data_IF_413707982624
#
_entry.id   IF_413707982624
#
_cell.length_a   1.000
_cell.length_b   1.000
_cell.length_c   1.000
_cell.angle_alpha   90.00
_cell.angle_beta   90.00
_cell.angle_gamma   90.00
#
_symmetry.space_group_name_H-M   'P 1'
#
loop_
_entity.id
_entity.type
_entity.pdbx_description
1 polymer ?
#
# COMPACT_ATOMS: atom_id res chain seq x y z
N UNK A 1 -21.90 -50.12 -28.42
CA UNK A 1 -20.56 -50.22 -27.89
C UNK A 1 -20.03 -48.58 -27.93
N UNK A 2 -19.87 -47.78 -29.63
CA UNK A 2 -19.60 -46.93 -29.94
C UNK A 2 -19.89 -45.64 -29.33
N UNK A 3 -21.42 -45.09 -28.81
CA UNK A 3 -21.43 -44.12 -28.50
C UNK A 3 -21.33 -43.99 -26.77
N UNK A 4 -20.93 -44.86 -25.81
CA UNK A 4 -19.88 -45.13 -24.90
C UNK A 4 -18.60 -44.90 -24.99
N UNK A 5 -17.69 -45.31 -25.94
CA UNK A 5 -16.66 -44.68 -26.48
C UNK A 5 -16.29 -43.59 -26.53
N UNK A 6 -17.04 -42.69 -27.60
CA UNK A 6 -17.44 -41.01 -27.53
C UNK A 6 -17.59 -40.22 -26.55
N UNK A 7 -18.19 -40.55 -25.49
CA UNK A 7 -18.52 -39.91 -24.31
C UNK A 7 -17.73 -40.41 -23.46
N UNK A 8 -16.72 -41.90 -23.12
CA UNK A 8 -15.96 -42.03 -22.87
C UNK A 8 -14.74 -41.01 -22.51
N UNK A 9 -14.18 -40.48 -24.13
CA UNK A 9 -13.30 -39.41 -24.58
C UNK A 9 -13.54 -38.17 -25.05
N UNK A 10 -14.94 -38.06 -24.47
CA UNK A 10 -15.07 -36.51 -24.78
C UNK A 10 -15.22 -36.01 -22.84
N UNK A 11 -15.49 -36.87 -21.89
CA UNK A 11 -15.08 -36.34 -20.33
C UNK A 11 -13.35 -35.84 -20.43
N UNK A 12 -12.73 -36.95 -20.75
CA UNK A 12 -11.16 -36.16 -20.24
C UNK A 12 -10.69 -34.89 -20.98
N UNK A 13 -11.48 -35.05 -22.33
CA UNK A 13 -11.03 -33.68 -23.10
C UNK A 13 -11.78 -32.32 -22.81
N UNK A 14 -12.84 -32.39 -22.00
CA UNK A 14 -13.72 -31.29 -21.08
C UNK A 14 -13.11 -30.54 -20.11
N UNK A 15 -12.19 -31.66 -19.61
CA UNK A 15 -11.46 -31.42 -18.11
C UNK A 15 -10.29 -30.71 -18.50
N UNK A 16 -9.77 -31.36 -19.26
CA UNK A 16 -8.43 -30.61 -19.85
C UNK A 16 -8.74 -29.14 -20.57
N UNK A 17 -9.42 -28.97 -21.24
CA UNK A 17 -10.31 -27.56 -22.10
C UNK A 17 -9.92 -27.15 -20.43
N UNK A 18 -10.84 -27.31 -19.66
CA UNK A 18 -11.55 -26.37 -18.38
C UNK A 18 -10.15 -25.97 -17.72
N UNK A 19 -9.52 -26.84 -17.10
CA UNK A 19 -7.90 -25.99 -16.90
C UNK A 19 -7.12 -25.27 -17.60
N UNK A 20 -7.61 -25.89 -18.95
CA UNK A 20 -6.13 -24.92 -20.10
C UNK A 20 -6.85 -23.49 -20.11
N UNK A 21 -8.13 -23.28 -20.26
CA UNK A 21 -8.89 -22.15 -20.04
C UNK A 21 -8.62 -21.08 -18.72
N UNK A 22 -8.86 -21.81 -17.84
CA UNK A 22 -8.56 -21.41 -16.52
C UNK A 22 -6.85 -20.65 -16.02
N UNK A 23 -6.29 -21.32 -16.84
CA UNK A 23 -4.61 -21.12 -16.59
C UNK A 23 -4.11 -19.98 -17.35
N UNK A 24 -5.02 -19.59 -18.68
CA UNK A 24 -4.51 -18.63 -19.49
C UNK A 24 -5.50 -17.68 -19.21
N UNK A 25 -6.21 -17.51 -18.34
CA UNK A 25 -6.86 -16.23 -17.74
C UNK A 25 -5.89 -15.51 -16.22
N UNK A 26 -5.49 -16.67 -15.20
CA UNK A 26 -4.98 -16.13 -14.38
C UNK A 26 -3.42 -15.95 -14.46
N UNK A 27 -2.72 -16.58 -15.67
CA UNK A 27 -1.81 -15.74 -16.28
C UNK A 27 -1.90 -14.65 -17.26
N UNK A 28 -2.59 -14.59 -17.88
CA UNK A 28 -3.19 -12.87 -18.21
C UNK A 28 -3.58 -12.01 -16.91
N UNK A 29 -3.91 -12.32 -15.84
CA UNK A 29 -4.18 -11.20 -14.89
C UNK A 29 -2.61 -11.74 -14.06
N UNK A 30 -1.95 -12.11 -13.84
CA UNK A 30 -0.77 -11.94 -13.39
C UNK A 30 -0.15 -11.43 -14.27
N UNK A 31 0.53 -11.38 -15.83
CA UNK A 31 0.80 -10.51 -16.54
C UNK A 31 0.48 -8.83 -16.28
N UNK A 32 -0.45 -9.21 -16.19
CA UNK A 32 -1.35 -7.33 -16.50
C UNK A 32 -0.28 -7.03 -15.10
N UNK A 33 -1.17 -7.85 -13.67
CA UNK A 33 -0.38 -7.03 -12.52
C UNK A 33 0.62 -7.08 -12.24
N UNK A 34 1.90 -7.60 -13.01
CA UNK A 34 3.43 -7.97 -13.08
C UNK A 34 3.69 -6.24 -13.98
N UNK A 35 2.75 -5.93 -15.34
CA UNK A 35 3.03 -5.07 -16.19
C UNK A 35 2.90 -3.69 -14.96
N UNK A 36 1.91 -3.39 -14.45
CA UNK A 36 0.86 -2.45 -13.42
C UNK A 36 2.45 -2.36 -12.26
N UNK A 37 2.92 -2.91 -12.07
CA UNK A 37 3.75 -3.20 -10.74
C UNK A 37 5.20 -2.49 -11.11
N UNK A 38 5.25 -2.76 -12.50
CA UNK A 38 6.84 -2.41 -12.97
C UNK A 38 6.71 -0.75 -13.36
N UNK A 39 5.16 -0.27 -13.89
CA UNK A 39 5.08 0.63 -13.93
C UNK A 39 5.28 1.30 -13.20
N UNK A 40 4.46 1.00 -12.20
CA UNK A 40 4.74 1.86 -10.66
C UNK A 40 6.02 2.02 -10.18
N UNK A 41 6.92 0.87 -10.17
CA UNK A 41 8.10 1.17 -9.85
C UNK A 41 8.75 2.28 -10.31
N UNK A 42 9.02 2.31 -11.96
CA UNK A 42 9.64 2.96 -12.59
C UNK A 42 8.56 5.06 -12.37
N UNK A 43 7.93 4.58 -12.03
CA UNK A 43 6.93 6.13 -11.61
C UNK A 43 7.39 6.41 -10.13
N UNK A 44 8.08 5.46 -9.41
CA UNK A 44 8.83 5.98 -8.12
C UNK A 44 10.13 6.02 -8.54
N UNK A 45 10.96 5.48 -8.99
CA UNK A 45 12.18 5.71 -9.55
C UNK A 45 12.62 7.11 -10.43
N UNK A 46 11.11 7.99 -10.98
CA UNK A 46 11.41 9.09 -11.41
C UNK A 46 11.11 10.28 -10.63
N UNK A 47 10.03 9.63 -9.80
CA UNK A 47 9.94 10.89 -8.52
C UNK A 47 11.07 10.61 -7.36
N UNK A 48 11.50 9.86 -7.02
CA UNK A 48 13.34 9.32 -6.23
C UNK A 48 14.45 10.38 -7.21
N UNK A 49 14.21 10.55 -8.69
CA UNK A 49 15.16 11.06 -8.90
C UNK A 49 14.88 12.59 -8.96
N UNK A 50 13.83 12.74 -9.05
CA UNK A 50 13.48 14.36 -8.84
C UNK A 50 13.31 14.73 -7.74
N UNK A 51 12.99 14.09 -6.72
CA UNK A 51 13.37 14.58 -5.44
C UNK A 51 14.84 14.81 -5.02
N UNK A 52 15.84 14.02 -5.52
CA UNK A 52 17.33 14.01 -5.09
C UNK A 52 17.88 15.45 -6.25
N UNK A 53 17.22 15.85 -7.11
CA UNK A 53 17.74 16.95 -8.20
C UNK A 53 16.91 18.02 -6.96
N UNK A 54 15.88 17.79 -6.59
CA UNK A 54 15.48 19.18 -6.03
C UNK A 54 16.26 19.02 -4.95
N UNK A 55 16.50 18.57 -4.38
CA UNK A 55 17.36 18.17 -2.77
C UNK A 55 18.87 19.16 -3.07
N UNK A 56 19.05 18.68 -4.45
CA UNK A 56 20.37 19.11 -4.97
C UNK A 56 20.45 20.52 -5.10
N UNK A 57 19.25 20.94 -5.33
CA UNK A 57 18.77 22.31 -6.05
C UNK A 57 19.13 23.44 -4.92
N UNK A 58 18.02 23.03 -3.78
CA UNK A 58 18.20 23.50 -2.55
C UNK A 58 19.51 23.54 -1.86
N UNK A 59 20.28 22.50 -1.85
CA UNK A 59 21.37 22.48 -1.23
C UNK A 59 22.64 23.45 -2.05
N UNK A 60 22.52 23.84 -2.98
CA UNK A 60 23.21 24.76 -3.96
C UNK A 60 22.94 26.17 -3.78
N UNK A 61 21.33 26.31 -3.50
CA UNK A 61 20.77 27.48 -2.97
C UNK A 61 21.79 27.76 -1.81
N UNK A 62 21.73 26.90 -1.15
CA UNK A 62 22.03 27.29 0.51
C UNK A 62 23.48 27.61 0.39
N UNK A 63 24.72 26.94 -0.57
CA UNK A 63 25.82 27.07 -0.61
C UNK A 63 26.12 28.78 -1.58
N UNK A 64 25.40 29.52 -1.85
CA UNK A 64 25.67 30.88 -2.28
C UNK A 64 26.53 31.69 -1.48
N UNK A 65 27.75 31.84 -1.95
CA UNK A 65 28.61 32.72 -1.12
C UNK A 65 28.21 33.91 -1.07
N UNK A 66 27.98 35.11 -0.10
CA UNK A 66 27.76 36.41 -0.30
C UNK A 66 28.79 37.28 -0.58
N UNK A 67 29.12 37.78 -1.84
CA UNK A 67 29.85 39.13 -2.18
C UNK A 67 30.92 39.40 -1.14
N UNK A 68 32.17 39.52 -1.41
CA UNK A 68 32.68 39.95 -0.34
C UNK A 68 32.76 41.45 -0.43
N UNK A 69 32.16 42.17 -1.32
CA UNK A 69 31.70 43.57 -1.15
C UNK A 69 30.23 43.78 -0.16
N UNK A 70 29.27 43.26 -0.21
CA UNK A 70 28.29 43.28 0.95
C UNK A 70 29.24 42.54 2.53
N UNK A 71 30.29 42.19 2.50
CA UNK A 71 30.88 42.03 3.83
C UNK A 71 31.21 43.27 4.85
N UNK A 72 31.43 44.31 4.05
CA UNK A 72 31.29 45.35 4.88
C UNK A 72 29.99 46.36 5.52
N UNK A 73 28.55 45.60 5.36
CA UNK A 73 27.95 46.14 6.03
C UNK A 73 27.50 45.66 7.65
N UNK A 74 27.40 46.19 8.51
CA UNK A 74 26.58 45.65 9.51
C UNK A 74 25.58 45.09 9.50
N UNK A 75 25.94 43.69 9.71
CA UNK A 75 24.62 42.40 9.53
C UNK A 75 24.10 42.69 10.52
N UNK A 76 22.45 42.92 10.23
CA UNK A 76 21.72 43.24 11.55
C UNK A 76 21.89 42.13 12.09
N UNK A 77 21.51 41.89 14.07
CA UNK A 77 21.77 40.67 14.31
C UNK A 77 20.63 39.76 14.10
N UNK A 78 19.47 39.95 12.96
CA UNK A 78 18.55 39.28 13.00
C UNK A 78 18.83 38.60 11.69
N UNK A 79 20.10 38.93 10.97
CA UNK A 79 19.86 37.80 9.68
C UNK A 79 21.41 36.46 10.22
N UNK A 80 21.78 37.00 11.33
CA UNK A 80 22.47 35.83 11.50
C UNK A 80 22.42 34.56 12.29
N UNK A 81 20.86 34.77 12.47
CA UNK A 81 19.70 33.68 13.26
C UNK A 81 19.36 32.78 12.45
N UNK A 82 19.57 33.21 11.81
CA UNK A 82 18.85 32.01 10.41
C UNK A 82 19.65 30.43 10.51
N UNK A 83 20.80 30.26 10.73
CA UNK A 83 21.23 29.53 11.03
C UNK A 83 21.37 28.46 12.43
N UNK A 84 20.50 29.35 13.13
CA UNK A 84 20.63 28.61 14.56
C UNK A 84 19.57 28.27 15.01
N UNK A 85 19.66 27.01 15.25
CA UNK A 85 18.15 26.17 15.18
C UNK A 85 17.04 26.63 16.34
N UNK A 86 16.91 28.10 16.10
CA UNK A 86 15.38 28.61 17.04
C UNK A 86 14.75 27.87 17.68
N UNK A 87 14.34 27.90 18.96
CA UNK A 87 13.26 26.82 19.75
C UNK A 87 12.11 27.12 18.93
N UNK A 88 11.10 25.93 18.61
CA UNK A 88 10.33 26.35 17.59
C UNK A 88 8.87 27.38 18.68
N UNK A 89 8.92 26.79 19.88
CA UNK A 89 8.12 27.78 20.89
C UNK A 89 8.57 29.44 20.77
N UNK A 90 9.57 29.99 20.78
CA UNK A 90 9.92 31.21 20.78
C UNK A 90 9.95 32.07 18.81
N UNK A 91 9.61 30.82 17.87
CA UNK A 91 9.87 31.65 16.58
C UNK A 91 8.08 31.78 16.62
N UNK A 92 7.44 30.87 17.47
CA UNK A 92 5.78 31.24 17.17
C UNK A 92 5.80 32.13 17.97
N UNK A 93 5.97 32.33 19.18
CA UNK A 93 5.98 33.86 19.76
C UNK A 93 6.39 35.01 19.21
N UNK A 94 7.55 35.00 18.24
CA UNK A 94 7.66 35.93 17.87
C UNK A 94 6.66 36.11 16.34
N UNK A 95 6.49 35.25 16.03
CA UNK A 95 5.56 34.99 14.76
C UNK A 95 4.48 36.27 14.94
N UNK A 96 4.07 35.20 16.11
CA UNK A 96 2.27 35.77 16.82
C UNK A 96 2.50 36.92 17.13
N UNK A 97 3.65 37.68 18.00
CA UNK A 97 4.21 39.28 17.97
C UNK A 97 3.96 40.27 16.56
N UNK A 98 4.97 39.59 16.14
CA UNK A 98 4.42 39.86 14.44
C UNK A 98 3.21 40.34 13.68
N UNK A 99 2.23 39.35 13.89
CA UNK A 99 1.26 39.15 13.36
C UNK A 99 -0.05 40.35 14.06
N UNK A 100 0.48 40.79 15.27
CA UNK A 100 -0.48 41.61 16.40
C UNK A 100 0.02 43.21 15.77
N UNK A 101 1.23 43.35 15.32
CA UNK A 101 1.62 44.23 14.63
C UNK A 101 0.90 44.72 13.28
N UNK A 102 0.69 43.84 12.33
CA UNK A 102 0.31 43.91 11.44
C UNK A 102 -1.27 44.68 11.22
N UNK A 103 -0.94 46.03 10.01
CA UNK A 103 -2.17 46.77 9.73
C UNK A 103 -3.29 45.90 9.88
N UNK A 104 -4.25 46.37 9.93
CA UNK A 104 -5.71 45.56 9.83
C UNK A 104 -6.49 45.38 8.72
N UNK A 105 -5.67 46.08 7.55
CA UNK A 105 -6.16 45.37 6.51
C UNK A 105 -5.45 44.46 6.10
N UNK A 106 -4.21 43.82 6.34
CA UNK A 106 -3.67 42.76 6.58
C UNK A 106 -4.19 41.58 7.49
N UNK A 107 -4.68 41.91 8.75
CA UNK A 107 -5.28 40.74 9.63
C UNK A 107 -6.11 40.16 8.68
N UNK A 108 -7.08 40.81 8.24
CA UNK A 108 -8.30 40.41 7.71
C UNK A 108 -8.73 39.65 6.46
N UNK A 109 -7.41 39.65 6.03
CA UNK A 109 -6.61 38.35 4.58
C UNK A 109 -6.17 37.11 5.68
N UNK A 110 -6.01 37.05 7.00
CA UNK A 110 -5.34 35.91 7.89
C UNK A 110 -6.10 34.86 8.26
N UNK A 111 -6.20 33.66 7.60
CA UNK A 111 -7.70 32.81 7.94
C UNK A 111 -7.63 32.83 9.52
N UNK A 112 -8.98 32.87 9.83
CA UNK A 112 -9.48 32.43 11.08
C UNK A 112 -8.86 31.22 11.90
N UNK A 113 -7.60 31.50 13.40
CA UNK A 113 -7.26 30.23 13.85
C UNK A 113 -8.07 29.37 14.33
N UNK A 114 -9.17 29.71 14.56
CA UNK A 114 -9.67 28.47 14.62
C UNK A 114 -10.67 27.40 14.08
N UNK A 115 -10.43 28.01 12.60
CA UNK A 115 -10.98 27.46 11.38
C UNK A 115 -10.05 26.61 11.55
N UNK A 116 -8.81 26.55 11.40
CA UNK A 116 -7.40 26.13 10.57
C UNK A 116 -6.93 24.95 12.04
N UNK A 117 -7.58 25.87 13.36
CA UNK A 117 -7.36 23.96 14.24
C UNK A 117 -8.45 23.04 13.82
N UNK A 118 -9.38 23.75 14.01
CA UNK A 118 -11.04 22.55 13.36
C UNK A 118 -10.53 21.83 12.25
N UNK A 119 -9.92 22.61 11.20
CA UNK A 119 -9.47 21.58 9.94
C UNK A 119 -8.48 20.67 10.28
N UNK A 120 -7.14 21.10 11.03
CA UNK A 120 -6.84 20.28 11.44
C UNK A 120 -7.04 19.01 11.85
N UNK A 121 -7.67 19.24 13.30
CA UNK A 121 -8.22 18.46 14.25
C UNK A 121 -8.84 17.05 13.25
N UNK A 122 -9.84 17.97 12.34
CA UNK A 122 -10.63 16.77 11.76
C UNK A 122 -9.67 16.07 10.63
N UNK A 123 -8.52 16.67 10.05
CA UNK A 123 -7.59 15.69 9.17
C UNK A 123 -6.72 14.78 9.96
N UNK A 124 -6.30 15.23 11.62
CA UNK A 124 -6.23 14.36 12.70
C UNK A 124 -6.75 12.90 12.63
N UNK A 125 -8.28 13.35 12.97
CA UNK A 125 -9.19 12.23 12.80
C UNK A 125 -9.13 11.26 11.59
N UNK A 126 -8.99 11.71 10.77
CA UNK A 126 -9.37 11.10 9.31
C UNK A 126 -7.62 10.05 8.99
N UNK A 127 -6.84 10.56 9.36
CA UNK A 127 -5.72 10.26 9.00
C UNK A 127 -5.64 8.70 10.04
N UNK A 128 -6.06 9.25 11.57
CA UNK A 128 -5.79 7.78 12.85
C UNK A 128 -6.80 7.11 12.27
N UNK A 129 -8.46 7.02 11.46
CA UNK A 129 -8.82 6.10 11.54
C UNK A 129 -8.89 5.07 10.30
N UNK A 130 -7.81 5.86 9.01
CA UNK A 130 -7.41 5.49 8.03
C UNK A 130 -6.40 4.48 8.85
N UNK A 131 -5.15 4.61 9.89
CA UNK A 131 -4.31 4.08 10.44
C UNK A 131 -5.13 2.80 11.08
N UNK A 132 -6.49 2.84 11.53
CA UNK A 132 -6.88 1.78 12.37
C UNK A 132 -7.70 1.11 11.20
N UNK A 133 -7.94 0.79 10.29
CA UNK A 133 -8.34 0.64 8.85
C UNK A 133 -7.42 -0.09 8.35
N UNK A 134 -6.40 -0.07 7.94
CA UNK A 134 -5.35 -0.48 7.71
C UNK A 134 -4.62 -1.28 8.68
N UNK A 135 -4.91 -0.83 10.00
CA UNK A 135 -4.31 -2.05 10.86
C UNK A 135 -5.28 -3.58 11.03
N UNK A 136 -6.60 -3.16 11.21
CA UNK A 136 -7.84 -4.46 11.15
C UNK A 136 -7.20 -5.21 9.87
N UNK A 137 -7.44 -4.43 8.54
CA UNK A 137 -6.87 -4.92 7.31
C UNK A 137 -5.24 -6.24 7.38
N UNK A 138 -4.65 -5.54 8.01
CA UNK A 138 -3.29 -6.30 8.63
C UNK A 138 -3.43 -7.44 9.38
N UNK A 139 -4.67 -7.62 10.20
CA UNK A 139 -4.53 -8.36 11.35
C UNK A 139 -5.35 -9.68 10.72
N UNK A 140 -6.06 -8.67 9.89
CA UNK A 140 -7.28 -9.90 8.91
C UNK A 140 -6.49 -11.07 8.03
N UNK A 141 -5.42 -10.15 7.14
CA UNK A 141 -4.70 -10.79 6.62
C UNK A 141 -3.72 -11.99 6.73
N UNK A 142 -3.37 -10.91 8.34
CA UNK A 142 -2.58 -12.53 9.23
C UNK A 142 -3.52 -13.49 9.82
N UNK A 143 -4.71 -13.23 10.32
CA UNK A 143 -5.96 -14.29 10.34
C UNK A 143 -6.10 -15.22 9.06
N UNK A 144 -5.91 -14.60 8.05
CA UNK A 144 -6.50 -15.57 7.33
C UNK A 144 -5.28 -16.59 6.56
N UNK A 145 -4.27 -15.53 6.75
CA UNK A 145 -2.64 -16.49 7.33
C UNK A 145 -2.86 -17.20 8.18
N UNK A 146 -2.94 -17.15 8.86
CA UNK A 146 -2.72 -17.95 10.31
C UNK A 146 -4.36 -18.72 10.25
N UNK A 147 -5.27 -18.81 10.13
CA UNK A 147 -6.19 -19.77 9.62
C UNK A 147 -5.78 -21.13 9.07
N UNK A 148 -5.83 -21.96 9.36
CA UNK A 148 -5.77 -23.78 9.34
C UNK A 148 -6.93 -23.70 8.25
N UNK A 149 -7.37 -23.22 6.93
CA UNK A 149 -7.80 -23.50 6.07
C UNK A 149 -7.34 -25.24 5.98
N UNK A 150 -8.33 -26.10 6.18
CA UNK A 150 -8.44 -27.34 6.53
C UNK A 150 -7.37 -28.22 5.49
N UNK A 151 -6.10 -28.46 6.02
CA UNK A 151 -5.44 -29.34 5.58
C UNK A 151 -6.05 -30.56 5.99
N UNK A 152 -5.98 -31.33 5.28
CA UNK A 152 -6.52 -32.86 5.50
C UNK A 152 -5.25 -33.17 6.41
N UNK A 153 -5.93 -33.77 7.61
CA UNK A 153 -4.68 -33.92 8.74
C UNK A 153 -4.16 -35.25 8.15
N UNK A 154 -3.02 -35.38 7.45
CA UNK A 154 -2.13 -36.64 6.97
C UNK A 154 -0.96 -36.39 8.23
N UNK A 155 -1.00 -36.92 9.70
CA UNK A 155 0.00 -37.32 10.57
C UNK A 155 1.05 -38.28 9.57
N UNK A 156 2.31 -37.86 10.36
CA UNK A 156 3.51 -38.66 10.02
C UNK A 156 3.12 -40.01 9.63
N UNK A 157 4.32 -39.81 8.82
CA UNK A 157 5.91 -40.88 9.37
C UNK A 157 6.65 -41.07 7.77
N UNK A 158 7.96 -41.10 8.27
CA UNK A 158 9.13 -41.37 7.39
C UNK A 158 8.79 -42.66 6.44
N UNK A 159 9.51 -42.37 4.62
CA UNK A 159 9.92 -43.43 4.03
C UNK A 159 9.30 -44.50 3.64
N UNK A 160 9.36 -44.65 2.12
CA UNK A 160 8.86 -45.89 1.46
C UNK A 160 9.70 -47.35 1.68
N UNK A 161 9.21 -48.38 1.82
CA UNK A 161 8.79 -49.21 0.19
C UNK A 161 7.96 -50.23 0.30
N UNK A 162 7.15 -50.42 -0.56
CA UNK A 162 6.46 -51.66 -0.97
C UNK A 162 5.30 -52.86 -0.44
N UNK A 163 4.80 -52.65 -1.42
CA UNK A 163 3.52 -53.81 -1.87
C UNK A 163 2.85 -54.19 -1.71
N UNK A 164 1.42 -54.71 -1.98
CA UNK A 164 0.31 -55.39 -1.70
C UNK A 164 -0.74 -54.96 -0.83
N UNK A 165 -2.09 -54.81 -0.84
CA UNK A 165 -2.80 -55.98 -1.37
C UNK A 165 -4.21 -55.01 -1.49
N UNK A 166 -4.92 -55.06 -2.37
CA UNK A 166 -6.48 -54.97 -2.18
C UNK A 166 -7.30 -55.77 -2.03
N UNK A 167 -8.15 -56.10 -1.40
CA UNK A 167 -9.11 -56.22 -2.15
C UNK A 167 -10.87 -55.58 -0.77
N UNK A 168 -12.16 -55.06 -1.87
CA UNK A 168 -13.30 -54.74 -1.41
C UNK A 168 -14.20 -54.65 -0.38
N UNK A 169 -15.37 -54.26 -1.21
CA UNK A 169 -16.43 -54.06 -0.59
C UNK A 169 -17.35 -52.96 0.94
N UNK A 170 -18.45 -52.19 0.17
CA UNK A 170 -19.39 -51.76 1.00
C UNK A 170 -19.70 -50.06 0.65
N UNK A 171 -20.68 -50.20 -0.66
CA UNK A 171 -21.58 -48.88 -0.84
C UNK A 171 -22.59 -49.52 -0.48
N UNK A 172 -23.60 -48.59 0.05
CA UNK A 172 -24.89 -48.11 -0.56
C UNK A 172 -24.82 -46.51 -0.72
N UNK A 173 -25.17 -45.87 -1.88
CA UNK A 173 -26.05 -45.29 -2.12
C UNK A 173 -26.46 -43.82 -0.72
N UNK A 174 -26.59 -42.73 -2.04
CA UNK A 174 -28.17 -42.39 -2.00
C UNK A 174 -28.22 -41.66 -3.55
N UNK A 175 -28.86 -42.32 -4.56
CA UNK A 175 -29.16 -41.43 -5.50
C UNK A 175 -29.97 -40.50 -5.38
N UNK A 176 -30.45 -39.41 -5.92
CA UNK A 176 -31.27 -37.97 -5.68
C UNK A 176 -32.64 -38.44 -6.08
N UNK A 177 -33.92 -37.55 -5.73
CA UNK A 177 -34.68 -37.66 -5.75
C UNK A 177 -35.64 -36.09 -5.91
N UNK A 178 -36.73 -35.53 -6.31
CA UNK A 178 -36.84 -34.50 -7.37
C UNK A 178 -37.59 -33.57 -7.30
N UNK A 179 -37.70 -32.61 -8.07
CA UNK A 179 -38.72 -31.27 -7.36
C UNK A 179 -39.66 -31.85 -8.86
N UNK A 180 -40.92 -31.42 -8.13
CA UNK A 180 -42.13 -31.09 -8.37
C UNK A 180 -42.69 -29.92 -9.01
N UNK A 181 -42.88 -29.50 -10.74
CA UNK A 181 -43.81 -28.33 -11.12
C UNK A 181 -43.13 -27.00 -10.68
#
# INVERSE_FOLDING_TARGET
MKKIFVLSMLIPFAMICSCQKQDSAAERQLAQRKAELDAREKALDEREKALAEREKATASARTIPIPPYLQSRPIPPDLQSRGQVRDPAQMKAERDRRLQQLPPDVQKLIPDPSRLQAEKDERDKRIQERLGQRQRRLEELQRMRMSPAAAPSAAETTSPPSLATSPAAGAPSPTPSPTPQ
#
